data_IF_349468073234
#
_entry.id   IF_349468073234
#
_cell.length_a   1.000
_cell.length_b   1.000
_cell.length_c   1.000
_cell.angle_alpha   90.00
_cell.angle_beta   90.00
_cell.angle_gamma   90.00
#
_symmetry.space_group_name_H-M   'P 1'
#
loop_
_entity.id
_entity.type
_entity.pdbx_description
1 polymer ?
#
# COMPACT_ATOMS: atom_id res chain seq x y z
N UNK A 1 1.10 10.72 44.58
CA UNK A 1 1.01 9.46 44.33
C UNK A 1 1.29 9.85 42.69
N UNK A 2 1.96 9.02 42.37
CA UNK A 2 2.22 9.03 40.72
C UNK A 2 0.99 7.66 40.14
N UNK A 3 0.10 8.30 38.98
CA UNK A 3 -0.73 7.80 38.62
C UNK A 3 0.08 6.51 37.60
N UNK A 4 -0.24 5.27 38.00
CA UNK A 4 0.26 4.00 37.51
C UNK A 4 -0.34 3.63 35.80
N UNK A 5 0.32 4.62 35.22
CA UNK A 5 -0.21 4.68 33.29
C UNK A 5 -0.48 3.29 32.82
N UNK A 6 0.59 1.89 33.41
CA UNK A 6 0.58 1.16 32.62
C UNK A 6 -0.85 0.16 32.96
N UNK A 7 -1.64 0.33 34.21
CA UNK A 7 -2.61 -0.61 34.87
C UNK A 7 -3.75 0.12 33.90
N UNK A 8 -3.78 1.60 33.18
CA UNK A 8 -4.77 2.01 32.39
C UNK A 8 -5.16 1.49 31.35
N UNK A 9 -3.81 1.70 30.47
CA UNK A 9 -3.71 0.96 29.19
C UNK A 9 -5.31 0.32 28.83
N UNK A 10 -5.71 -0.02 27.73
CA UNK A 10 -6.41 -1.18 27.35
C UNK A 10 -6.05 -2.30 27.07
N UNK A 11 -6.45 -3.50 26.82
CA UNK A 11 -5.82 -5.01 26.79
C UNK A 11 -5.21 -4.60 25.25
N UNK A 12 -6.14 -4.29 24.30
CA UNK A 12 -5.81 -3.74 22.62
C UNK A 12 -4.33 -2.85 22.53
N UNK A 13 -3.65 -2.14 23.57
CA UNK A 13 -2.34 -1.84 23.57
C UNK A 13 -0.96 -2.34 23.57
N UNK A 14 -1.15 -3.60 24.12
CA UNK A 14 -0.64 -4.90 24.23
C UNK A 14 0.18 -5.28 23.33
N UNK A 15 -0.62 -5.42 21.81
CA UNK A 15 -0.25 -5.67 20.23
C UNK A 15 -0.03 -4.58 19.14
N UNK A 16 -0.03 -2.97 20.19
CA UNK A 16 0.58 -1.75 19.09
C UNK A 16 2.01 -2.08 19.11
N UNK A 17 2.23 -2.13 18.31
CA UNK A 17 3.96 -2.15 17.86
C UNK A 17 4.28 -0.75 17.36
N UNK A 18 5.51 0.10 17.39
CA UNK A 18 5.65 0.98 16.70
C UNK A 18 6.45 -0.04 15.05
N UNK A 19 6.27 0.94 14.15
CA UNK A 19 6.79 0.22 12.92
C UNK A 19 8.17 0.26 12.79
N UNK A 20 8.60 -1.06 12.52
CA UNK A 20 10.16 -1.29 11.99
C UNK A 20 10.66 -0.88 11.01
N UNK A 21 9.51 0.16 10.60
CA UNK A 21 10.22 0.79 9.14
C UNK A 21 10.38 1.99 9.45
N UNK A 22 9.91 2.95 10.64
CA UNK A 22 9.58 3.91 11.11
C UNK A 22 11.04 3.97 12.18
N UNK A 23 11.21 3.33 12.90
CA UNK A 23 12.36 3.23 13.78
C UNK A 23 13.45 2.71 12.55
N UNK A 24 13.91 1.90 11.59
CA UNK A 24 14.26 2.40 10.38
C UNK A 24 15.08 3.95 9.57
N UNK A 25 13.84 4.36 9.05
CA UNK A 25 13.67 5.52 8.88
C UNK A 25 14.51 6.63 9.73
N UNK A 26 14.15 6.59 10.92
CA UNK A 26 15.12 7.25 12.00
C UNK A 26 16.59 7.60 12.12
N UNK A 27 16.97 6.15 11.30
CA UNK A 27 18.25 5.53 11.60
C UNK A 27 19.00 6.02 10.52
N UNK A 28 18.23 6.36 9.05
CA UNK A 28 18.30 7.02 7.81
C UNK A 28 17.93 8.41 7.35
N UNK A 29 18.37 9.07 8.54
CA UNK A 29 17.94 10.54 8.17
C UNK A 29 19.17 11.42 8.34
N UNK A 30 20.51 10.45 8.32
CA UNK A 30 21.63 10.67 8.26
C UNK A 30 22.03 11.62 6.84
N UNK A 31 22.25 12.57 6.20
CA UNK A 31 22.22 12.72 4.77
C UNK A 31 23.16 11.66 3.83
N UNK A 32 24.50 11.35 4.66
CA UNK A 32 25.16 10.33 3.78
C UNK A 32 24.97 8.77 3.52
N UNK A 33 23.43 8.54 4.39
CA UNK A 33 23.50 6.96 3.95
C UNK A 33 21.84 7.11 3.10
N UNK A 34 22.24 6.09 2.30
CA UNK A 34 21.63 5.58 0.89
C UNK A 34 20.38 4.93 1.42
N UNK A 35 19.01 5.39 1.74
CA UNK A 35 17.86 4.44 2.09
C UNK A 35 17.19 3.85 0.63
N UNK A 36 16.91 2.61 0.91
CA UNK A 36 16.11 1.97 -0.01
C UNK A 36 14.99 1.54 1.02
N UNK A 37 14.95 2.35 2.42
CA UNK A 37 14.31 1.38 3.70
C UNK A 37 12.65 2.11 3.17
N UNK A 38 12.79 3.09 3.05
CA UNK A 38 11.05 4.07 2.95
C UNK A 38 10.13 3.55 1.95
N UNK A 39 9.04 3.57 2.03
CA UNK A 39 7.82 3.37 0.59
C UNK A 39 7.65 5.14 0.17
N UNK A 40 8.60 5.77 0.32
CA UNK A 40 8.09 7.46 0.11
C UNK A 40 8.35 7.67 -1.70
N UNK A 41 7.43 8.17 -1.78
CA UNK A 41 7.58 8.97 -3.74
C UNK A 41 8.95 9.96 -3.52
N UNK A 42 9.06 10.31 -4.59
CA UNK A 42 10.17 11.16 -5.31
C UNK A 42 9.61 12.65 -4.92
N UNK A 43 10.39 13.76 -4.14
CA UNK A 43 9.85 14.64 -3.82
C UNK A 43 9.90 15.69 -4.69
N UNK A 44 10.55 15.23 -5.86
CA UNK A 44 10.47 16.36 -7.46
C UNK A 44 9.70 16.05 -8.12
N UNK A 45 8.67 14.81 -7.75
CA UNK A 45 7.52 14.89 -8.54
C UNK A 45 6.24 15.55 -8.10
N UNK A 46 6.28 15.92 -6.78
CA UNK A 46 5.42 16.80 -6.52
C UNK A 46 4.69 18.26 -7.29
N UNK A 47 3.34 18.11 -7.26
CA UNK A 47 3.15 19.22 -7.79
C UNK A 47 2.90 20.24 -7.34
N UNK A 48 3.95 20.97 -6.66
CA UNK A 48 4.02 22.43 -5.87
C UNK A 48 3.27 23.65 -6.50
N UNK A 49 3.85 23.89 -7.40
CA UNK A 49 3.10 24.83 -8.18
C UNK A 49 1.79 25.24 -8.37
N UNK A 50 1.52 23.54 -9.04
CA UNK A 50 -0.37 23.38 -9.37
C UNK A 50 -1.15 23.77 -7.11
N UNK A 51 -0.33 22.62 -6.27
CA UNK A 51 -1.18 22.90 -5.07
C UNK A 51 -1.11 24.62 -4.49
N UNK A 52 0.00 25.19 -5.07
CA UNK A 52 -0.15 26.50 -4.85
C UNK A 52 -0.88 27.36 -5.26
N UNK A 53 -1.33 27.39 -6.35
CA UNK A 53 -2.30 27.88 -7.15
C UNK A 53 -3.97 27.50 -6.77
N UNK A 54 -3.80 26.06 -6.63
CA UNK A 54 -5.12 25.63 -6.06
C UNK A 54 -5.38 26.03 -5.07
N UNK A 55 -4.95 25.84 -3.80
CA UNK A 55 -5.17 26.40 -2.59
C UNK A 55 -5.38 28.08 -2.23
N UNK A 56 -4.17 28.99 -2.95
CA UNK A 56 -4.63 30.27 -3.32
C UNK A 56 -6.41 30.36 -4.37
N UNK A 57 -6.82 29.85 -5.01
CA UNK A 57 -7.98 30.07 -5.67
C UNK A 57 -9.15 29.32 -5.02
N UNK A 58 -9.24 28.26 -3.92
CA UNK A 58 -9.95 27.30 -2.96
C UNK A 58 -10.14 28.76 -1.98
N UNK A 59 -8.91 29.30 -1.39
CA UNK A 59 -8.89 30.29 -0.23
C UNK A 59 -9.95 31.59 -0.72
N UNK A 60 -9.48 32.09 -2.17
CA UNK A 60 -10.38 33.52 -2.88
C UNK A 60 -11.65 33.36 -3.24
N UNK A 61 -12.37 31.89 -3.62
CA UNK A 61 -13.10 31.68 -3.93
C UNK A 61 -14.78 30.79 -2.50
N UNK A 62 -13.79 30.19 -1.91
CA UNK A 62 -14.32 29.08 -1.13
C UNK A 62 -14.19 29.23 -0.07
N UNK A 63 -13.42 29.79 0.43
CA UNK A 63 -12.29 29.83 2.53
C UNK A 63 -12.67 29.56 3.69
N UNK A 64 -14.54 30.41 3.43
CA UNK A 64 -15.38 29.76 4.23
C UNK A 64 -15.55 28.71 4.69
N UNK A 65 -15.58 28.03 3.51
CA UNK A 65 -16.48 26.63 3.25
C UNK A 65 -15.43 25.70 3.07
N UNK A 66 -13.90 25.89 2.92
CA UNK A 66 -13.00 25.02 2.94
C UNK A 66 -12.33 24.38 4.58
N UNK A 67 -12.44 26.26 5.33
CA UNK A 67 -12.00 26.20 6.78
C UNK A 67 -13.57 25.29 7.58
N UNK A 68 -14.31 25.31 6.92
CA UNK A 68 -15.55 24.68 7.73
C UNK A 68 -15.86 23.29 7.89
N UNK A 69 -16.19 23.04 8.74
CA UNK A 69 -17.03 21.33 9.11
C UNK A 69 -17.19 20.93 7.85
N UNK A 70 -16.91 19.72 7.12
CA UNK A 70 -17.45 19.02 6.20
C UNK A 70 -18.87 17.82 6.29
N UNK A 71 -19.01 17.06 5.26
CA UNK A 71 -19.19 15.87 5.52
C UNK A 71 -18.45 14.91 5.44
N UNK A 72 -19.06 13.93 6.52
CA UNK A 72 -18.04 12.38 6.76
C UNK A 72 -17.88 11.90 5.60
N UNK A 73 -18.48 11.57 5.01
CA UNK A 73 -18.13 11.07 3.12
C UNK A 73 -17.43 12.03 2.73
N UNK A 74 -17.76 12.95 2.57
CA UNK A 74 -16.41 13.82 1.94
C UNK A 74 -16.72 14.85 1.21
N UNK A 75 -16.21 15.30 -0.02
CA UNK A 75 -16.40 16.79 -0.51
C UNK A 75 -17.22 16.27 -1.98
N UNK A 76 -18.08 16.22 -2.21
CA UNK A 76 -18.98 15.73 -3.24
C UNK A 76 -18.59 15.91 -4.77
N UNK A 77 -17.82 17.12 -5.21
CA UNK A 77 -17.31 17.24 -6.21
C UNK A 77 -15.94 15.96 -6.67
N UNK A 78 -15.38 16.14 -5.59
CA UNK A 78 -13.73 14.78 -5.59
C UNK A 78 -14.93 13.64 -5.11
N UNK A 79 -15.44 12.76 -4.55
CA UNK A 79 -16.28 11.70 -4.40
C UNK A 79 -17.05 11.58 -6.00
N UNK A 80 -17.63 12.55 -6.80
CA UNK A 80 -17.95 12.25 -8.28
C UNK A 80 -17.27 12.14 -9.17
N UNK A 81 -15.74 13.03 -9.34
CA UNK A 81 -14.70 12.62 -9.70
C UNK A 81 -14.08 11.76 -9.62
N UNK A 82 -13.88 10.53 -8.66
CA UNK A 82 -13.35 9.15 -8.44
C UNK A 82 -14.78 8.18 -8.84
N UNK A 83 -16.07 8.07 -8.73
CA UNK A 83 -16.91 7.83 -9.00
C UNK A 83 -16.43 7.57 -10.72
N UNK A 84 -16.31 8.89 -11.37
CA UNK A 84 -16.62 9.06 -13.02
C UNK A 84 -14.89 8.28 -13.34
N UNK A 85 -14.16 8.26 -12.40
CA UNK A 85 -12.82 7.76 -12.90
C UNK A 85 -12.93 6.57 -12.74
N UNK A 86 -13.65 5.57 -11.83
CA UNK A 86 -13.75 4.44 -11.87
C UNK A 86 -14.71 3.60 -12.87
N UNK A 87 -16.17 4.57 -12.94
CA UNK A 87 -16.83 4.06 -14.33
C UNK A 87 -15.68 3.72 -15.96
N UNK A 88 -14.42 4.45 -15.65
CA UNK A 88 -13.77 3.82 -17.12
C UNK A 88 -13.49 2.41 -17.40
N UNK A 89 -12.95 2.00 -15.82
CA UNK A 89 -13.01 0.17 -15.90
C UNK A 89 -14.16 -0.59 -15.97
N UNK A 90 -15.23 0.06 -15.88
CA UNK A 90 -16.74 -0.93 -16.56
C UNK A 90 -17.70 -0.66 -15.37
N UNK A 91 -16.93 -0.26 -13.87
CA UNK A 91 -17.66 -0.26 -12.63
C UNK A 91 -18.87 0.65 -12.62
N UNK A 92 -19.79 0.62 -12.65
CA UNK A 92 -20.83 1.69 -12.18
C UNK A 92 -21.13 2.19 -10.37
N UNK A 93 -20.11 3.30 -10.77
CA UNK A 93 -19.85 3.36 -8.98
C UNK A 93 -20.73 4.71 -9.01
N UNK A 94 -21.11 5.04 -8.15
CA UNK A 94 -22.12 6.73 -7.61
C UNK A 94 -21.44 7.13 -6.58
N UNK A 95 -21.09 8.28 -6.17
CA UNK A 95 -20.51 9.32 -5.17
C UNK A 95 -21.39 8.37 -4.04
N UNK A 96 -22.31 7.52 -4.08
CA UNK A 96 -22.88 6.52 -2.44
C UNK A 96 -21.99 5.64 -2.03
N UNK A 97 -20.89 5.83 -3.23
CA UNK A 97 -20.28 4.33 -3.34
C UNK A 97 -19.22 4.38 -2.72
N UNK A 98 -18.84 6.05 -2.28
CA UNK A 98 -17.24 6.42 -1.99
C UNK A 98 -17.30 6.84 -0.71
N UNK A 99 -16.72 6.77 -0.14
CA UNK A 99 -16.01 7.23 1.17
C UNK A 99 -14.57 8.19 0.98
N UNK A 100 -13.96 9.13 1.68
CA UNK A 100 -12.77 9.75 1.13
C UNK A 100 -12.81 9.53 3.25
N UNK A 101 -11.14 9.34 2.98
CA UNK A 101 -10.50 8.99 4.58
C UNK A 101 -9.30 9.55 4.85
N UNK A 102 -8.74 10.12 5.30
CA UNK A 102 -7.14 10.41 5.72
C UNK A 102 -6.01 9.45 5.23
N UNK A 103 -6.68 9.58 3.79
CA UNK A 103 -4.95 8.47 3.22
C UNK A 103 -5.73 6.84 3.68
N UNK A 104 -5.04 6.07 2.88
CA UNK A 104 -5.31 4.15 3.02
C UNK A 104 -5.07 4.36 4.66
N UNK A 105 -4.51 5.11 5.16
CA UNK A 105 -4.15 4.02 6.47
C UNK A 105 -5.19 4.07 7.77
N UNK A 106 -6.10 5.42 7.17
CA UNK A 106 -7.55 5.36 7.91
C UNK A 106 -8.50 4.98 6.87
N UNK A 107 -8.29 4.38 5.75
CA UNK A 107 -9.55 3.10 5.68
C UNK A 107 -9.24 1.71 6.45
N UNK A 108 -8.02 1.56 6.62
CA UNK A 108 -7.77 0.09 6.71
C UNK A 108 -8.17 -0.10 8.54
N UNK A 109 -7.98 0.99 8.99
CA UNK A 109 -8.36 1.32 10.67
C UNK A 109 -9.56 1.34 10.59
N UNK A 110 -10.60 1.99 9.44
CA UNK A 110 -12.11 2.12 9.63
C UNK A 110 -12.43 0.62 9.28
N UNK A 111 -12.06 -0.16 8.57
CA UNK A 111 -12.01 -1.56 8.43
C UNK A 111 -12.22 -2.33 9.51
N UNK A 112 -10.72 -2.52 10.06
CA UNK A 112 -10.21 -2.98 11.44
C UNK A 112 -11.85 -3.20 11.89
N UNK A 113 -11.68 -1.44 12.40
CA UNK A 113 -13.06 -1.16 13.33
C UNK A 113 -14.29 -1.65 13.01
N UNK A 114 -15.12 -1.65 11.83
CA UNK A 114 -15.95 -2.83 11.43
C UNK A 114 -16.75 -3.68 11.34
N UNK A 115 -15.03 -4.48 10.90
CA UNK A 115 -15.18 -6.07 10.53
C UNK A 115 -14.44 -6.10 11.50
N UNK A 116 -13.51 -6.44 12.24
CA UNK A 116 -12.55 -7.40 13.30
C UNK A 116 -13.01 -7.15 14.69
N UNK A 117 -13.85 -8.30 15.39
CA UNK A 117 -13.90 -8.37 16.49
C UNK A 117 -12.14 -9.15 17.42
N UNK A 118 -11.91 -9.06 18.62
CA UNK A 118 -10.54 -9.93 18.99
C UNK A 118 -10.23 -11.41 18.55
N UNK A 119 -9.68 -12.03 18.16
CA UNK A 119 -9.63 -12.83 17.81
C UNK A 119 -10.12 -13.37 16.45
N UNK A 120 -10.87 -12.21 15.96
CA UNK A 120 -11.05 -12.95 14.52
C UNK A 120 -10.01 -13.05 13.44
N UNK A 121 -10.29 -13.85 12.25
CA UNK A 121 -9.21 -14.08 11.36
C UNK A 121 -8.99 -13.72 10.68
N UNK A 122 -8.33 -12.58 9.55
CA UNK A 122 -8.15 -12.12 8.37
C UNK A 122 -7.22 -12.91 7.78
N UNK A 123 -7.31 -13.34 6.25
CA UNK A 123 -6.88 -14.02 5.38
C UNK A 123 -5.69 -12.59 4.58
N UNK A 124 -4.36 -13.28 4.66
CA UNK A 124 -3.49 -12.24 4.25
C UNK A 124 -2.22 -12.36 3.30
N UNK A 125 -1.92 -11.71 2.78
CA UNK A 125 -0.59 -12.59 1.35
C UNK A 125 0.50 -12.82 2.44
N UNK A 126 1.27 -13.48 2.01
CA UNK A 126 2.45 -13.82 2.72
C UNK A 126 3.60 -13.58 1.73
N UNK A 127 4.59 -12.87 1.88
CA UNK A 127 4.13 -11.83 2.86
C UNK A 127 3.12 -10.77 2.52
N UNK A 128 2.91 -10.13 3.33
CA UNK A 128 2.09 -9.06 3.49
C UNK A 128 2.47 -7.66 3.79
N UNK A 129 1.75 -6.27 3.98
CA UNK A 129 1.33 -4.98 3.63
C UNK A 129 1.63 -5.00 5.39
N UNK A 130 2.87 -4.24 5.85
CA UNK A 130 3.43 -4.10 7.38
C UNK A 130 1.83 -3.03 8.15
N UNK A 131 1.36 -1.73 6.97
CA UNK A 131 0.32 -1.17 7.81
C UNK A 131 -0.69 -1.48 7.66
N UNK A 132 -1.05 -2.56 7.00
CA UNK A 132 -2.60 -3.06 7.43
C UNK A 132 -2.58 -4.03 8.53
N UNK A 133 -1.32 -4.57 8.83
CA UNK A 133 -1.15 -5.46 10.35
C UNK A 133 -0.93 -4.86 11.36
N UNK A 134 -0.71 -3.20 10.95
CA UNK A 134 -0.57 -2.41 12.66
C UNK A 134 -1.75 -1.59 12.65
N UNK A 135 -2.59 -1.17 11.36
CA UNK A 135 -3.76 -0.75 11.48
C UNK A 135 -4.67 -1.98 12.69
N UNK A 136 -4.68 -3.48 12.06
CA UNK A 136 -5.46 -4.59 12.42
C UNK A 136 -4.72 -5.11 13.58
N UNK A 137 -3.74 -5.25 14.27
CA UNK A 137 -3.10 -5.67 15.38
C UNK A 137 -3.88 -4.53 17.03
N UNK A 138 -4.49 -3.32 16.11
CA UNK A 138 -5.51 -2.55 17.11
C UNK A 138 -6.46 -2.89 17.66
N UNK A 139 -7.17 -4.09 17.06
CA UNK A 139 -8.45 -4.93 16.74
C UNK A 139 -8.23 -6.41 17.43
N UNK A 140 -6.98 -6.92 17.57
CA UNK A 140 -6.48 -7.88 18.22
C UNK A 140 -6.85 -9.05 17.41
N UNK A 141 -6.78 -8.57 15.35
CA UNK A 141 -7.18 -9.93 14.75
C UNK A 141 -5.94 -10.70 14.94
N UNK A 142 -6.33 -11.92 14.58
CA UNK A 142 -5.51 -13.10 14.28
C UNK A 142 -5.34 -13.49 12.14
N UNK A 143 -4.34 -14.05 11.79
CA UNK A 143 -3.67 -13.66 10.57
C UNK A 143 -3.93 -15.58 10.00
N UNK A 144 -4.14 -15.54 8.88
CA UNK A 144 -3.97 -16.74 8.19
C UNK A 144 -3.51 -15.99 7.34
N UNK A 145 -2.42 -16.35 6.91
CA UNK A 145 -1.26 -16.33 5.72
C UNK A 145 -1.51 -17.43 5.02
N UNK A 146 -1.29 -16.68 3.13
CA UNK A 146 -1.76 -17.46 2.29
C UNK A 146 -0.69 -17.04 1.39
N UNK A 147 0.31 -18.01 0.83
CA UNK A 147 1.46 -17.97 -0.17
C UNK A 147 1.13 -17.21 -1.08
N UNK A 148 2.06 -16.63 -1.88
CA UNK A 148 2.01 -15.87 -3.15
C UNK A 148 3.35 -16.38 -4.16
N UNK A 149 3.13 -16.54 -5.27
CA UNK A 149 4.14 -16.74 -6.27
C UNK A 149 4.12 -15.75 -7.30
N UNK A 150 4.92 -15.80 -8.45
CA UNK A 150 5.00 -14.52 -9.34
C UNK A 150 3.87 -14.16 -9.75
N UNK A 151 2.48 -14.71 -9.63
CA UNK A 151 1.33 -14.39 -10.64
C UNK A 151 -0.15 -13.94 -8.88
N UNK A 152 0.60 -14.21 -7.85
CA UNK A 152 -0.43 -13.73 -7.09
C UNK A 152 -0.36 -15.03 -5.76
N UNK A 153 -1.89 -14.91 -5.48
CA UNK A 153 -1.86 -16.10 -4.41
C UNK A 153 -1.99 -17.65 -4.99
N UNK A 154 -1.37 -18.48 -4.62
CA UNK A 154 -1.46 -19.62 -4.71
C UNK A 154 -2.71 -20.61 -4.67
N UNK A 155 -3.49 -20.57 -5.61
CA UNK A 155 -4.82 -21.07 -5.42
C UNK A 155 -5.03 -22.25 -5.17
N UNK A 156 -4.09 -23.29 -5.22
CA UNK A 156 -4.19 -24.64 -4.74
C UNK A 156 -4.25 -24.68 -3.09
N UNK A 157 -3.86 -23.96 -2.78
CA UNK A 157 -3.72 -23.76 -1.22
C UNK A 157 -4.83 -22.37 -0.20
N UNK A 158 -4.95 -21.73 -1.51
CA UNK A 158 -5.87 -20.65 -0.85
C UNK A 158 -7.20 -21.25 -0.65
N UNK A 159 -8.28 -22.02 -1.16
CA UNK A 159 -9.50 -22.74 -0.93
C UNK A 159 -9.26 -23.24 0.67
N UNK A 160 -8.57 -23.89 1.13
CA UNK A 160 -8.65 -24.69 2.32
C UNK A 160 -8.69 -23.36 3.34
N UNK A 161 -7.43 -22.40 3.25
CA UNK A 161 -7.52 -20.95 4.21
C UNK A 161 -9.10 -19.95 3.94
N UNK A 162 -9.59 -20.45 2.53
CA UNK A 162 -10.75 -19.80 2.63
C UNK A 162 -11.78 -20.50 3.65
N UNK A 163 -12.04 -21.33 3.49
CA UNK A 163 -12.56 -22.59 4.31
C UNK A 163 -13.05 -22.32 5.60
N UNK A 164 -11.88 -21.74 6.26
CA UNK A 164 -11.60 -21.53 7.27
C UNK A 164 -12.43 -20.38 8.38
N UNK A 165 -12.86 -19.84 7.21
CA UNK A 165 -14.33 -18.59 7.44
C UNK A 165 -13.73 -17.36 7.69
N UNK A 166 -12.53 -16.71 7.10
CA UNK A 166 -11.87 -15.29 7.59
C UNK A 166 -13.10 -14.61 7.10
N UNK A 167 -12.59 -12.98 8.00
CA UNK A 167 -13.72 -12.25 7.97
C UNK A 167 -13.76 -11.22 6.84
N UNK A 168 -12.74 -11.29 6.09
CA UNK A 168 -12.33 -10.91 4.86
C UNK A 168 -10.82 -11.37 3.78
N UNK A 169 -11.07 -11.32 3.17
CA UNK A 169 -9.35 -11.35 2.35
C UNK A 169 -8.62 -10.45 1.77
N UNK A 170 -7.39 -10.04 1.93
CA UNK A 170 -6.48 -8.64 2.17
C UNK A 170 -6.06 -8.88 0.73
N UNK A 171 -5.89 -8.48 -0.21
CA UNK A 171 -5.35 -8.33 -1.20
C UNK A 171 -4.99 -7.02 -2.11
N UNK A 172 -3.27 -6.93 -2.39
CA UNK A 172 -2.43 -6.15 -2.94
C UNK A 172 -2.83 -6.65 -4.22
N UNK A 173 -3.31 -6.15 -5.15
CA UNK A 173 -3.18 -7.54 -6.24
C UNK A 173 -1.71 -6.65 -7.42
N UNK A 174 -1.71 -5.08 -7.23
CA UNK A 174 -0.97 -4.49 -8.04
C UNK A 174 0.61 -4.11 -7.28
N UNK A 175 1.85 -5.11 -7.84
CA UNK A 175 2.94 -4.22 -7.34
C UNK A 175 3.23 -4.31 -6.10
N UNK A 176 2.59 -5.60 -5.29
CA UNK A 176 2.30 -5.66 -3.92
C UNK A 176 3.57 -4.73 -3.51
N UNK A 177 2.78 -5.07 -2.00
CA UNK A 177 3.81 -4.35 -0.90
C UNK A 177 4.41 -5.15 0.20
N UNK A 178 5.15 -6.03 0.01
CA UNK A 178 6.57 -5.82 -0.19
C UNK A 178 7.39 -5.99 -1.14
N UNK A 179 6.63 -7.27 -1.92
CA UNK A 179 7.17 -8.73 -4.22
C UNK A 179 7.20 -7.63 -4.57
N UNK A 180 6.69 -6.66 -4.89
CA UNK A 180 6.82 -5.88 -6.20
C UNK A 180 5.77 -6.75 -7.31
N UNK A 181 5.13 -7.92 -6.99
CA UNK A 181 4.35 -8.92 -7.45
C UNK A 181 2.95 -8.17 -8.07
N UNK A 182 2.53 -8.54 -8.99
CA UNK A 182 1.29 -8.12 -10.01
C UNK A 182 0.46 -9.61 -10.11
N UNK A 183 -0.56 -9.80 -9.43
CA UNK A 183 -1.53 -10.71 -9.61
C UNK A 183 -1.70 -10.79 -11.14
N UNK A 184 -1.73 -12.10 -11.53
CA UNK A 184 -2.31 -12.47 -12.81
C UNK A 184 -3.70 -12.23 -12.76
N UNK A 185 -4.37 -11.91 -14.27
CA UNK A 185 -5.66 -11.74 -14.28
C UNK A 185 -6.55 -13.17 -13.73
N UNK A 186 -6.12 -14.07 -14.38
CA UNK A 186 -6.49 -15.66 -14.04
C UNK A 186 -6.35 -15.71 -12.28
N UNK A 187 -5.77 -15.37 -11.90
CA UNK A 187 -5.50 -15.10 -10.27
C UNK A 187 -7.02 -14.30 -9.49
N UNK A 188 -6.65 -13.45 -9.91
CA UNK A 188 -7.92 -12.69 -9.91
C UNK A 188 -9.42 -13.40 -9.92
N UNK A 189 -9.70 -13.62 -11.36
CA UNK A 189 -10.92 -14.60 -11.67
C UNK A 189 -11.26 -15.17 -10.57
N UNK A 190 -9.86 -16.24 -10.08
CA UNK A 190 -10.22 -17.38 -9.33
C UNK A 190 -10.29 -16.93 -7.75
N UNK A 191 -9.78 -16.04 -7.75
CA UNK A 191 -9.91 -15.27 -5.75
C UNK A 191 -11.20 -14.74 -5.70
N UNK A 192 -11.91 -13.80 -7.13
CA UNK A 192 -13.56 -13.76 -6.68
C UNK A 192 -14.10 -15.12 -7.12
N UNK A 193 -14.05 -16.03 -8.17
CA UNK A 193 -14.68 -17.22 -7.57
C UNK A 193 -14.75 -17.51 -6.03
N UNK A 194 -13.79 -18.15 -5.91
CA UNK A 194 -13.43 -18.92 -4.22
C UNK A 194 -14.34 -17.53 -3.15
N UNK A 195 -13.82 -16.69 -3.29
CA UNK A 195 -14.55 -16.02 -2.27
C UNK A 195 -16.22 -15.53 -2.49
N UNK A 196 -16.28 -15.78 -3.51
CA UNK A 196 -17.87 -15.84 -3.56
C UNK A 196 -18.44 -16.92 -3.13
N UNK A 197 -18.02 -18.30 -3.39
CA UNK A 197 -18.29 -19.59 -3.02
C UNK A 197 -18.35 -19.70 -1.58
N UNK A 198 -17.55 -19.03 -1.03
CA UNK A 198 -17.40 -19.14 0.87
C UNK A 198 -18.03 -18.13 1.30
N UNK A 199 -18.52 -17.17 0.62
CA UNK A 199 -19.31 -15.61 1.19
C UNK A 199 -18.51 -14.64 1.90
N UNK A 200 -16.85 -15.25 1.31
CA UNK A 200 -15.75 -13.94 2.13
C UNK A 200 -15.67 -12.62 1.38
N UNK A 201 -15.69 -11.57 1.64
CA UNK A 201 -15.28 -9.85 0.99
C UNK A 201 -13.90 -9.76 1.22
N UNK A 202 -13.65 -9.82 -0.20
CA UNK A 202 -12.20 -9.09 -0.85
C UNK A 202 -12.24 -7.74 -0.29
N UNK A 203 -10.86 -7.08 0.50
CA UNK A 203 -10.42 -6.02 0.91
C UNK A 203 -9.11 -5.81 -0.62
N UNK A 204 -9.80 -5.32 -1.19
CA UNK A 204 -8.23 -5.09 -2.69
C UNK A 204 -7.55 -3.61 -1.96
N UNK A 205 -6.52 -3.46 -1.26
CA UNK A 205 -5.86 -2.31 -1.57
C UNK A 205 -4.85 -2.49 -2.66
N UNK A 206 -5.14 -0.96 -3.53
CA UNK A 206 -4.81 -0.42 -4.92
C UNK A 206 -3.65 0.70 -4.85
N UNK A 207 -2.69 1.27 -4.20
CA UNK A 207 -2.15 2.58 -4.13
C UNK A 207 -1.50 2.74 -5.16
N UNK A 208 -0.56 1.04 -6.02
CA UNK A 208 0.13 1.06 -6.84
C UNK A 208 -0.71 0.82 -8.62
N UNK A 209 -1.76 0.92 -8.49
CA UNK A 209 -2.44 0.31 -10.18
C UNK A 209 -2.48 1.03 -11.21
N UNK A 210 -2.12 2.46 -11.05
CA UNK A 210 -1.78 3.70 -12.06
C UNK A 210 -0.25 3.59 -12.39
N UNK A 211 0.91 3.09 -11.51
CA UNK A 211 2.02 2.90 -11.32
C UNK A 211 2.56 2.24 -12.41
N UNK A 212 2.49 1.48 -13.17
CA UNK A 212 2.23 0.01 -14.50
C UNK A 212 3.63 0.89 -15.46
N UNK A 213 4.46 0.88 -15.65
CA UNK A 213 5.76 1.14 -16.18
C UNK A 213 6.10 0.41 -17.70
N UNK A 214 4.92 -0.84 -17.61
CA UNK A 214 5.44 -1.95 -18.72
C UNK A 214 4.24 -2.97 -18.94
N UNK A 215 4.14 -3.45 -19.65
CA UNK A 215 2.99 -4.58 -19.78
C UNK A 215 1.12 -4.05 -19.79
N UNK A 216 0.13 -4.66 -20.41
CA UNK A 216 -0.79 -4.21 -20.17
C UNK A 216 -1.55 -3.99 -18.95
N UNK A 217 -2.38 -2.84 -19.03
CA UNK A 217 -3.47 -2.94 -17.45
C UNK A 217 -4.11 -3.82 -17.20
N UNK A 218 -3.88 -4.34 -15.95
CA UNK A 218 -4.51 -5.73 -15.53
C UNK A 218 -6.23 -4.71 -14.25
N UNK A 219 -7.50 -5.56 -15.15
CA UNK A 219 -8.33 -5.01 -14.47
C UNK A 219 -8.85 -4.87 -12.84
N UNK A 220 -8.73 -3.97 -12.28
CA UNK A 220 -8.82 -4.50 -10.86
C UNK A 220 -9.86 -5.59 -10.14
N UNK A 221 -9.61 -5.92 -8.83
CA UNK A 221 -10.53 -7.36 -8.23
C UNK A 221 -12.24 -6.80 -8.63
N UNK A 222 -12.19 -5.33 -7.99
CA UNK A 222 -13.62 -4.85 -7.72
C UNK A 222 -14.31 -4.60 -9.01
N UNK A 223 -13.71 -4.57 -10.36
CA UNK A 223 -13.82 -4.69 -11.56
C UNK A 223 -14.61 -5.63 -12.29
N UNK A 224 -13.49 -6.77 -11.96
CA UNK A 224 -14.07 -7.82 -12.33
C UNK A 224 -15.25 -8.67 -11.53
N UNK A 225 -15.24 -8.42 -10.46
CA UNK A 225 -16.19 -9.05 -9.73
C UNK A 225 -17.45 -8.26 -9.49
N UNK A 226 -17.66 -6.82 -10.51
CA UNK A 226 -18.75 -6.38 -10.75
C UNK A 226 -19.21 -6.93 -12.53
N UNK A 227 -18.36 -7.15 -13.09
CA UNK A 227 -18.64 -7.92 -13.98
C UNK A 227 -19.10 -9.59 -13.93
N UNK A 228 -18.28 -10.26 -13.11
CA UNK A 228 -19.06 -11.66 -12.46
C UNK A 228 -20.01 -11.76 -11.86
N UNK A 229 -20.92 -10.61 -10.99
CA UNK A 229 -22.06 -10.68 -10.68
C UNK A 229 -23.03 -9.75 -12.04
N UNK A 230 -22.61 -10.29 -12.83
CA UNK A 230 -23.36 -8.97 -14.35
C UNK A 230 -23.98 -7.90 -13.75
N UNK A 231 -23.37 -6.98 -12.76
CA UNK A 231 -24.72 -5.81 -12.50
C UNK A 231 -24.49 -4.45 -13.44
N UNK A 232 -24.28 -5.23 -14.64
CA UNK A 232 -24.26 -3.62 -15.82
C UNK A 232 -25.13 -3.09 -15.79
N UNK A 233 -25.43 -1.44 -16.08
CA UNK A 233 -26.26 -0.48 -15.72
C UNK A 233 -26.41 -0.26 -14.17
N UNK A 234 -26.56 -1.83 -13.07
CA UNK A 234 -26.83 -1.70 -11.90
C UNK A 234 -25.79 -0.65 -10.83
N UNK A 235 -25.87 0.08 -10.01
CA UNK A 235 -25.05 0.65 -8.92
C UNK A 235 -24.22 -0.49 -8.50
N UNK A 236 -22.84 0.43 -8.12
CA UNK A 236 -21.99 -1.50 -7.67
C UNK A 236 -22.54 -2.09 -5.89
N UNK A 237 -22.70 -2.90 -6.17
CA UNK A 237 -22.98 -3.85 -4.92
C UNK A 237 -22.54 -5.27 -5.16
N UNK A 238 -21.11 -5.22 -5.20
CA UNK A 238 -20.31 -7.16 -5.03
C UNK A 238 -19.57 -6.78 -3.62
N UNK A 239 -19.02 -8.00 -3.52
CA UNK A 239 -18.32 -8.45 -2.35
C UNK A 239 -16.89 -7.64 -2.03
N UNK A 240 -16.44 -6.63 -3.32
CA UNK A 240 -14.92 -6.16 -2.87
C UNK A 240 -15.56 -4.64 -2.51
N UNK A 241 -14.29 -4.82 -1.12
CA UNK A 241 -13.94 -2.96 -0.82
C UNK A 241 -12.55 -2.98 -1.81
N UNK A 242 -13.25 -1.68 -2.38
CA UNK A 242 -11.47 -1.22 -3.08
C UNK A 242 -11.33 -0.49 -2.27
N UNK A 243 -9.66 0.02 -2.09
CA UNK A 243 -9.27 0.81 -1.20
C UNK A 243 -8.39 1.38 -1.94
N UNK A 244 -7.93 3.22 -2.30
CA UNK A 244 -7.43 3.49 -2.60
C UNK A 244 -6.52 5.36 -2.19
N UNK A 245 -5.28 5.59 -2.94
CA UNK A 245 -4.99 6.83 -2.36
C UNK A 245 -4.20 7.27 -3.60
N UNK A 246 -4.37 8.98 -3.31
CA UNK A 246 -3.36 10.32 -4.12
C UNK A 246 -1.99 10.41 -3.55
N UNK A 247 -1.69 9.43 -2.59
CA UNK A 247 -0.10 9.40 -2.33
C UNK A 247 0.52 9.16 -2.93
N UNK A 248 0.25 8.39 -3.76
CA UNK A 248 1.36 7.87 -4.93
C UNK A 248 1.81 8.26 -6.38
N UNK A 249 0.47 9.06 -6.52
CA UNK A 249 0.04 9.65 -8.11
C UNK A 249 -0.11 11.19 -7.85
N UNK A 250 -0.24 12.17 -7.01
CA UNK A 250 -0.47 13.30 -6.75
C UNK A 250 0.72 13.73 -5.13
N UNK A 251 0.63 13.26 -3.89
CA UNK A 251 1.36 13.75 -3.25
C UNK A 251 0.88 13.17 -1.51
N UNK A 252 1.64 12.35 -1.02
CA UNK A 252 1.58 12.35 0.39
C UNK A 252 1.09 12.86 1.14
N UNK A 253 1.53 13.69 1.44
CA UNK A 253 1.36 14.91 2.41
C UNK A 253 0.24 15.76 2.80
N UNK A 254 -1.09 15.76 1.72
CA UNK A 254 -2.10 16.22 1.70
C UNK A 254 -3.06 15.03 2.28
N UNK A 255 -2.93 13.65 2.50
CA UNK A 255 -3.37 12.55 3.15
C UNK A 255 -5.00 12.36 2.66
N UNK A 256 -4.71 11.61 1.46
CA UNK A 256 -6.26 11.58 0.88
C UNK A 256 -6.30 10.39 0.30
N UNK A 257 -7.21 9.61 1.00
CA UNK A 257 -7.73 8.84 -0.08
C UNK A 257 -9.13 8.32 -0.24
N UNK A 258 -9.82 7.04 -0.61
CA UNK A 258 -10.74 5.93 -0.56
C UNK A 258 -11.08 5.23 -0.80
N UNK A 259 -12.38 4.97 -0.17
CA UNK A 259 -12.93 3.40 -0.18
C UNK A 259 -14.45 3.37 -1.29
N UNK A 260 -14.32 2.57 -2.01
CA UNK A 260 -15.29 2.12 -2.78
C UNK A 260 -16.06 0.58 -2.39
N UNK A 261 -17.38 0.69 -2.35
CA UNK A 261 -17.94 -0.19 -1.50
C UNK A 261 -19.32 -0.21 -1.67
N UNK A 262 -20.01 -0.94 -1.36
CA UNK A 262 -21.19 -1.09 -1.46
C UNK A 262 -22.03 -0.34 -0.15
N UNK A 263 -23.16 0.72 -1.24
CA UNK A 263 -23.46 1.69 0.00
C UNK A 263 -24.05 1.63 1.51
N UNK A 264 -24.30 0.07 1.49
CA UNK A 264 -24.45 -0.68 2.99
C UNK A 264 -23.36 -0.05 3.86
N UNK A 265 -22.17 -0.68 3.12
CA UNK A 265 -20.71 -0.65 3.87
C UNK A 265 -19.95 0.68 3.87
N UNK A 266 -20.31 1.37 2.78
CA UNK A 266 -19.65 2.51 3.21
C UNK A 266 -20.82 3.13 4.63
N UNK A 267 -22.38 3.38 4.58
CA UNK A 267 -22.70 3.14 5.66
C UNK A 267 -22.39 3.65 6.90
N UNK A 268 -21.68 1.71 7.31
CA UNK A 268 -20.98 1.77 8.56
C UNK A 268 -20.14 2.41 8.37
N UNK A 269 -19.26 2.47 7.77
CA UNK A 269 -17.64 2.58 7.37
C UNK A 269 -17.89 4.45 7.67
N UNK A 270 -18.79 5.58 7.24
CA UNK A 270 -19.30 6.66 7.65
C UNK A 270 -19.31 6.76 8.99
N UNK A 271 -20.69 5.47 10.16
CA UNK A 271 -20.58 5.98 11.18
C UNK A 271 -19.39 5.47 11.96
N UNK A 272 -18.47 4.81 11.86
CA UNK A 272 -17.38 4.42 12.19
C UNK A 272 -16.54 5.74 12.46
N UNK A 273 -16.57 6.58 11.24
CA UNK A 273 -15.55 7.82 10.72
C UNK A 273 -15.47 9.04 11.77
N UNK A 274 -17.20 8.91 11.91
CA UNK A 274 -18.32 10.10 12.62
C UNK A 274 -17.35 9.80 14.25
N UNK A 275 -17.25 8.83 14.46
CA UNK A 275 -16.32 8.55 16.16
C UNK A 275 -15.06 9.10 15.77
N UNK A 276 -14.29 8.73 14.51
CA UNK A 276 -12.77 8.64 14.14
C UNK A 276 -12.27 10.26 14.58
N UNK A 277 -12.69 11.02 13.23
CA UNK A 277 -12.22 12.06 13.12
C UNK A 277 -13.30 13.28 12.43
N UNK A 278 -14.32 12.70 12.83
CA UNK A 278 -15.64 13.36 12.12
C UNK A 278 -15.82 13.73 10.43
N UNK A 279 -14.91 14.11 9.76
CA UNK A 279 -14.61 14.10 8.40
C UNK A 279 -12.43 14.26 7.89
N UNK A 280 -12.51 13.90 6.34
CA UNK A 280 -11.07 14.52 6.11
C UNK A 280 -10.89 15.87 5.76
N UNK A 281 -9.85 16.31 5.90
CA UNK A 281 -9.64 18.35 6.02
C UNK A 281 -10.39 18.06 4.68
N UNK A 282 -11.07 19.48 4.58
CA UNK A 282 -12.52 19.88 3.61
C UNK A 282 -11.48 21.18 2.03
N UNK A 283 -10.45 21.59 3.10
CA UNK A 283 -9.56 22.38 2.36
C UNK A 283 -8.47 21.50 1.50
N UNK A 284 -8.05 20.02 2.17
CA UNK A 284 -6.78 19.44 1.35
C UNK A 284 -7.73 18.51 0.06
N UNK A 285 -9.23 18.23 0.64
CA UNK A 285 -10.17 17.51 -0.71
C UNK A 285 -10.50 18.51 -1.76
N UNK A 286 -10.48 19.98 -1.18
CA UNK A 286 -10.96 20.54 -2.34
C UNK A 286 -9.46 21.31 -3.13
N UNK A 287 -8.42 21.03 -2.69
CA UNK A 287 -6.76 21.09 -3.30
C UNK A 287 -6.75 20.27 -4.42
N UNK A 288 -6.76 19.20 -3.83
CA UNK A 288 -6.60 17.78 -4.98
C UNK A 288 -7.64 17.77 -5.72
N UNK A 289 -9.18 18.10 -5.39
CA UNK A 289 -10.04 18.38 -6.16
C UNK A 289 -9.44 18.76 -7.49
N UNK A 290 -9.42 20.19 -7.28
CA UNK A 290 -8.93 21.32 -8.43
C UNK A 290 -7.69 21.32 -8.66
N UNK A 291 -6.71 20.52 -8.46
CA UNK A 291 -5.46 19.94 -9.11
C UNK A 291 -5.52 19.14 -9.69
N UNK A 292 -6.15 17.75 -9.49
CA UNK A 292 -6.58 16.69 -9.94
C UNK A 292 -7.70 16.77 -11.07
N UNK A 293 -8.49 17.82 -10.91
CA UNK A 293 -9.40 18.02 -12.32
C UNK A 293 -8.72 18.35 -13.62
N UNK A 294 -9.34 18.63 -15.12
CA UNK A 294 -9.18 18.66 -16.01
C UNK A 294 -7.84 17.94 -16.60
N UNK A 295 -7.81 16.82 -16.40
CA UNK A 295 -7.02 15.99 -16.96
C UNK A 295 -5.59 15.99 -16.09
N UNK A 296 -5.14 16.99 -15.56
CA UNK A 296 -3.90 17.22 -14.82
C UNK A 296 -3.30 15.85 -14.27
N UNK A 297 -3.91 15.21 -13.70
CA UNK A 297 -3.84 13.80 -12.85
C UNK A 297 -3.26 12.76 -14.04
N UNK A 298 -3.63 12.80 -15.03
CA UNK A 298 -3.27 11.92 -16.10
C UNK A 298 -2.18 12.24 -17.12
N UNK A 299 -1.84 13.76 -17.18
CA UNK A 299 -0.39 13.99 -17.54
C UNK A 299 0.64 13.64 -16.61
N UNK A 300 0.08 14.27 -15.13
CA UNK A 300 1.47 13.88 -14.10
C UNK A 300 1.53 12.20 -13.87
N UNK A 301 0.59 11.14 -13.78
CA UNK A 301 1.20 9.84 -13.67
C UNK A 301 2.43 9.67 -14.89
N UNK A 302 2.12 10.17 -16.09
CA UNK A 302 3.01 9.49 -17.25
C UNK A 302 4.26 10.15 -16.96
N UNK A 303 4.66 11.52 -16.26
CA UNK A 303 5.28 11.97 -16.03
C UNK A 303 6.53 10.53 -14.62
N UNK A 304 5.81 10.61 -13.78
CA UNK A 304 5.83 9.86 -12.35
C UNK A 304 6.26 8.67 -12.94
N UNK A 305 5.68 7.93 -14.05
CA UNK A 305 5.92 6.58 -14.36
C UNK A 305 6.89 6.61 -15.54
N UNK A 306 7.42 7.37 -15.94
CA UNK A 306 8.98 7.70 -16.71
C UNK A 306 10.02 7.58 -15.68
N UNK A 307 9.89 8.65 -15.01
CA UNK A 307 11.08 8.63 -13.96
C UNK A 307 10.99 7.18 -12.95
N UNK A 308 10.13 6.58 -12.52
CA UNK A 308 10.30 5.67 -11.49
C UNK A 308 10.72 4.21 -12.32
N UNK A 309 10.25 3.91 -13.52
CA UNK A 309 10.68 2.95 -14.89
C UNK A 309 12.62 3.58 -15.25
N UNK A 310 12.50 4.58 -14.74
CA UNK A 310 14.38 4.69 -14.74
C UNK A 310 15.21 4.14 -14.08
N UNK A 311 14.27 4.62 -12.80
CA UNK A 311 14.99 4.22 -11.83
C UNK A 311 14.80 2.74 -11.38
N UNK A 312 13.53 2.02 -11.44
CA UNK A 312 13.61 0.62 -11.28
C UNK A 312 15.06 -0.30 -12.50
N UNK A 313 14.79 0.26 -13.60
CA UNK A 313 15.73 -0.10 -14.68
C UNK A 313 17.03 -0.34 -13.99
N UNK A 314 17.57 0.95 -13.52
CA UNK A 314 18.64 1.40 -12.88
C UNK A 314 18.90 0.71 -11.85
N UNK A 315 18.65 0.27 -10.58
CA UNK A 315 17.92 -0.64 -10.01
C UNK A 315 18.74 -2.31 -10.25
N UNK A 316 17.90 -2.54 -11.32
CA UNK A 316 17.68 -3.71 -11.63
C UNK A 316 19.09 -4.61 -12.41
N UNK A 317 19.54 -2.94 -13.13
CA UNK A 317 20.91 -3.35 -14.35
C UNK A 317 22.00 -3.02 -12.98
N UNK A 318 21.49 -2.67 -11.52
CA UNK A 318 23.06 -2.45 -10.48
C UNK A 318 22.88 -3.67 -10.07
N UNK A 319 21.83 -4.49 -9.26
CA UNK A 319 21.53 -5.67 -8.77
C UNK A 319 22.13 -6.87 -10.04
N UNK A 320 21.90 -6.92 -11.04
CA UNK A 320 22.43 -8.07 -12.01
C UNK A 320 23.77 -7.89 -11.88
N UNK A 321 24.61 -6.86 -12.63
CA UNK A 321 25.78 -6.68 -12.30
C UNK A 321 26.81 -6.78 -11.24
N UNK A 322 26.26 -6.49 -9.98
CA UNK A 322 26.65 -6.26 -9.07
C UNK A 322 26.84 -6.80 -7.85
N UNK A 323 25.51 -7.97 -7.50
CA UNK A 323 25.36 -8.58 -6.85
C UNK A 323 25.79 -10.27 -6.77
N UNK A 324 26.16 -10.52 -5.90
CA UNK A 324 27.28 -11.62 -5.62
C UNK A 324 26.16 -13.35 -5.92
N UNK A 325 26.31 -14.56 -6.83
CA UNK A 325 25.83 -15.27 -6.52
C UNK A 325 25.15 -16.02 -5.91
N UNK A 326 23.47 -16.33 -6.03
CA UNK A 326 22.75 -17.06 -4.32
C UNK A 326 21.61 -16.48 -3.90
N UNK A 327 21.85 -15.25 -4.49
CA UNK A 327 20.62 -13.40 -4.30
C UNK A 327 19.94 -13.39 -5.58
N UNK A 328 18.81 -13.70 -4.82
CA UNK A 328 17.57 -13.58 -6.17
C UNK A 328 16.38 -12.02 -6.33
N UNK A 329 16.33 -12.14 -6.91
CA UNK A 329 14.90 -10.87 -6.89
C UNK A 329 13.64 -10.70 -7.79
N UNK A 330 12.77 -10.09 -7.29
CA UNK A 330 11.55 -9.98 -7.86
C UNK A 330 11.92 -8.67 -9.34
N UNK A 331 11.59 -9.03 -10.23
CA UNK A 331 11.18 -8.07 -11.32
C UNK A 331 9.89 -7.62 -11.56
N UNK A 332 9.79 -6.15 -11.07
CA UNK A 332 8.48 -5.38 -11.00
C UNK A 332 8.41 -4.87 -12.26
N UNK A 333 7.27 -4.77 -12.87
CA UNK A 333 6.27 -4.19 -13.94
C UNK A 333 6.24 -2.67 -13.43
N UNK A 334 6.32 -1.90 -12.25
CA UNK A 334 5.60 -1.10 -11.79
C UNK A 334 5.75 -0.89 -10.25
N UNK A 335 4.80 0.03 -9.76
CA UNK A 335 4.94 0.41 -8.53
C UNK A 335 6.06 0.80 -7.81
N UNK A 336 6.60 0.52 -6.45
CA UNK A 336 8.00 1.52 -5.92
C UNK A 336 9.16 0.30 -5.19
N UNK A 337 8.78 -1.21 -5.30
CA UNK A 337 9.59 -1.85 -4.05
C UNK A 337 10.13 -3.33 -5.25
N UNK A 338 11.16 -3.68 -4.90
CA UNK A 338 11.40 -5.01 -5.34
C UNK A 338 11.73 -6.10 -3.84
N UNK A 339 12.15 -7.34 -3.95
CA UNK A 339 12.66 -8.24 -3.02
C UNK A 339 13.40 -8.99 -2.94
N UNK A 340 14.40 -8.64 -2.44
CA UNK A 340 15.46 -9.78 -1.63
C UNK A 340 15.09 -10.87 -1.45
N UNK A 341 15.81 -12.71 -2.05
CA UNK A 341 16.06 -13.72 -0.95
C UNK A 341 17.27 -13.73 -0.98
N UNK A 342 17.68 -13.76 0.17
CA UNK A 342 19.62 -14.47 0.38
C UNK A 342 19.12 -15.51 0.44
N UNK A 343 20.62 -16.42 0.42
CA UNK A 343 20.65 -17.52 0.49
C UNK A 343 20.09 -17.81 2.29
N UNK A 344 19.45 -19.16 2.60
CA UNK A 344 18.60 -19.25 4.03
C UNK A 344 19.70 -19.21 5.43
N UNK A 345 20.71 -19.29 5.26
CA UNK A 345 21.64 -19.19 6.28
C UNK A 345 21.98 -17.40 6.36
N UNK A 346 21.57 -16.60 5.41
CA UNK A 346 21.46 -15.05 6.03
C UNK A 346 20.31 -14.78 6.35
N UNK A 347 20.30 -14.06 8.03
CA UNK A 347 19.22 -13.27 8.76
C UNK A 347 19.87 -11.82 8.10
N UNK A 348 18.33 -11.12 7.49
CA UNK A 348 18.61 -9.65 6.71
C UNK A 348 18.53 -8.87 7.80
N UNK A 349 18.17 -9.14 9.27
CA UNK A 349 18.84 -7.97 10.19
C UNK A 349 19.71 -7.97 10.72
N UNK A 350 20.99 -8.78 10.51
CA UNK A 350 22.14 -9.12 10.88
C UNK A 350 22.80 -8.37 9.61
N UNK A 351 22.59 -8.60 7.98
CA UNK A 351 22.94 -8.04 6.72
C UNK A 351 22.74 -6.82 7.25
N UNK A 352 21.22 -6.09 7.37
CA UNK A 352 21.32 -4.49 7.83
C UNK A 352 22.03 -3.81 8.71
N UNK A 353 22.16 -4.18 9.65
CA UNK A 353 23.19 -3.92 10.30
C UNK A 353 25.13 -3.58 9.69
N UNK A 354 25.23 -4.45 9.25
CA UNK A 354 26.54 -4.72 8.16
C UNK A 354 26.29 -3.39 7.22
N UNK A 355 25.01 -3.41 6.51
CA UNK A 355 25.01 -2.41 5.63
C UNK A 355 24.63 -0.97 5.85
N UNK A 356 23.76 -0.59 7.28
CA UNK A 356 24.19 0.44 8.12
C UNK A 356 25.83 0.73 7.88
N UNK A 357 26.25 0.49 8.93
CA UNK A 357 27.55 0.36 8.70
C UNK A 357 28.50 1.16 7.21
N UNK A 358 28.04 0.75 6.29
CA UNK A 358 28.58 0.96 5.00
C UNK A 358 27.60 1.95 4.25
N UNK A 359 26.71 3.00 4.95
CA UNK A 359 25.65 3.75 4.62
C UNK A 359 24.66 3.40 4.12
N UNK A 360 23.84 2.51 3.76
CA UNK A 360 22.98 1.77 2.83
C UNK A 360 22.20 0.96 3.78
N UNK A 361 20.86 1.35 3.58
CA UNK A 361 20.18 0.14 4.43
C UNK A 361 18.56 0.25 3.90
N UNK A 362 18.10 -0.74 4.16
CA UNK A 362 16.73 -1.78 3.51
C UNK A 362 15.73 -2.08 4.16
N UNK A 363 14.92 -2.45 4.35
CA UNK A 363 13.53 -3.14 5.07
C UNK A 363 14.12 -4.57 5.24
N UNK A 364 14.38 -5.36 6.53
CA UNK A 364 14.30 -6.67 6.61
C UNK A 364 13.10 -7.37 6.40
N UNK A 365 12.88 -8.61 6.09
CA UNK A 365 11.47 -9.01 5.54
C UNK A 365 11.19 -9.78 6.43
N UNK A 366 11.58 -10.19 7.42
CA UNK A 366 10.79 -10.68 8.44
C UNK A 366 9.30 -9.57 9.25
N UNK A 367 9.44 -8.85 8.90
CA UNK A 367 8.48 -7.96 9.67
C UNK A 367 6.99 -7.87 8.62
N UNK A 368 6.78 -8.53 7.54
CA UNK A 368 6.02 -8.47 6.50
C UNK A 368 5.20 -9.96 6.79
N UNK A 369 6.09 -10.72 7.38
CA UNK A 369 5.22 -12.11 7.80
C UNK A 369 5.28 -12.20 9.06
N UNK A 370 3.90 -12.67 9.07
CA UNK A 370 2.46 -13.00 10.33
C UNK A 370 3.16 -14.32 10.99
N UNK A 371 3.92 -15.02 10.38
CA UNK A 371 4.39 -16.28 10.92
C UNK A 371 5.98 -16.83 11.20
N UNK A 372 6.59 -15.24 11.65
CA UNK A 372 8.13 -15.22 11.66
C UNK A 372 8.50 -15.84 10.92
N UNK A 373 8.27 -15.91 9.71
CA UNK A 373 9.27 -16.20 8.37
C UNK A 373 10.07 -15.09 7.89
N UNK A 374 10.39 -15.78 6.84
CA UNK A 374 11.15 -14.40 5.82
C UNK A 374 12.03 -13.93 6.46
N UNK A 375 13.20 -14.44 7.46
CA UNK A 375 14.60 -13.74 7.78
C UNK A 375 15.74 -13.66 6.67
N UNK A 376 15.54 -14.44 5.94
CA UNK A 376 16.22 -14.34 5.05
C UNK A 376 15.85 -13.45 3.39
N UNK A 377 14.92 -12.49 3.85
CA UNK A 377 14.18 -12.08 2.82
C UNK A 377 14.65 -10.04 3.13
N UNK A 378 14.48 -9.15 1.89
CA UNK A 378 14.53 -8.24 2.51
C UNK A 378 13.88 -7.45 1.30
N UNK A 379 13.25 -6.05 1.51
CA UNK A 379 12.39 -4.90 1.14
C UNK A 379 13.49 -3.79 0.03
N UNK A 380 13.18 -3.56 -1.24
CA UNK A 380 14.32 -2.36 -1.36
C UNK A 380 13.26 -1.63 -2.06
N UNK A 381 13.12 -0.13 -1.80
CA UNK A 381 12.76 0.72 -2.42
C UNK A 381 13.55 1.35 -3.35
N UNK A 382 12.96 1.61 -4.82
CA UNK A 382 13.81 2.53 -5.94
C UNK A 382 13.34 3.83 -6.32
N UNK A 383 11.72 3.97 -5.87
CA UNK A 383 10.81 5.39 -6.22
C UNK A 383 11.88 6.39 -5.50
N UNK A 384 12.44 6.40 -4.56
CA UNK A 384 13.39 7.60 -4.07
C UNK A 384 14.39 8.73 -4.07
N UNK A 385 15.42 7.44 -4.45
CA UNK A 385 16.65 7.75 -4.79
C UNK A 385 16.79 7.98 -6.28
N UNK A 386 18.01 9.07 -6.36
CA UNK A 386 18.47 9.14 -7.96
C UNK A 386 19.06 7.81 -8.41
N UNK A 387 18.93 7.99 -10.27
CA UNK A 387 19.74 7.16 -10.64
C UNK A 387 20.99 7.27 -10.51
N UNK A 388 21.67 8.07 -9.79
CA UNK A 388 23.76 8.14 -9.18
C UNK A 388 23.63 7.39 -7.52
N UNK A 389 22.39 7.77 -7.49
CA UNK A 389 22.04 7.50 -5.05
C UNK A 389 22.02 6.16 -5.47
N UNK A 390 21.51 5.09 -6.41
CA UNK A 390 20.97 3.98 -6.97
C UNK A 390 22.32 3.11 -6.71
N UNK A 391 22.82 3.31 -8.09
CA UNK A 391 24.04 2.51 -8.74
C UNK A 391 24.58 2.49 -7.16
N UNK A 392 24.98 3.93 -7.02
CA UNK A 392 26.20 3.69 -5.62
C UNK A 392 25.79 2.75 -4.63
N UNK A 393 24.81 2.72 -4.06
CA UNK A 393 23.51 2.51 -2.64
C UNK A 393 24.19 0.75 -3.28
N UNK A 394 23.46 0.23 -4.06
CA UNK A 394 23.51 -1.27 -4.38
C UNK A 394 25.08 -1.66 -4.75
N UNK A 395 26.07 -1.01 -5.47
CA UNK A 395 27.70 -1.21 -4.88
C UNK A 395 28.16 -1.40 -3.37
N UNK A 396 26.92 -0.12 -2.65
CA UNK A 396 27.67 -0.40 -1.35
C UNK A 396 27.17 -1.88 -0.23
N UNK A 397 25.93 -1.81 -0.90
CA UNK A 397 25.07 -3.36 -0.38
C UNK A 397 25.94 -4.34 -1.02
N UNK A 398 26.51 -4.55 -2.24
CA UNK A 398 26.55 -5.68 -3.03
C UNK A 398 28.18 -6.20 -2.59
N UNK A 399 29.25 -5.10 -2.07
CA UNK A 399 30.58 -5.06 -1.29
C UNK A 399 30.25 -5.66 0.21
N UNK A 400 28.85 -5.53 0.79
CA UNK A 400 28.78 -5.93 2.03
C UNK A 400 28.52 -7.08 1.93
N UNK A 401 27.49 -7.60 1.52
CA UNK A 401 27.49 -9.01 0.44
C UNK A 401 28.42 -10.05 0.81
N UNK A 402 29.48 -9.48 -0.40
CA UNK A 402 30.73 -10.40 -0.95
C UNK A 402 31.41 -10.15 0.85
N UNK A 403 32.10 -9.41 1.29
CA UNK A 403 32.01 -9.58 2.79
C UNK A 403 32.04 -10.50 4.07
N UNK A 404 30.37 -10.75 3.58
CA UNK A 404 29.96 -11.53 4.69
C UNK A 404 30.03 -12.88 4.04
N UNK A 405 29.90 -13.28 2.69
CA UNK A 405 29.73 -14.69 1.78
C UNK A 405 31.22 -15.16 2.10
N UNK A 406 32.54 -14.49 2.10
CA UNK A 406 33.60 -14.49 2.17
C UNK A 406 34.23 -14.85 3.97
N UNK A 407 33.67 -14.06 4.13
CA UNK A 407 34.03 -14.57 6.06
C UNK A 407 33.13 -15.66 6.64
N UNK A 408 32.07 -16.38 5.88
CA UNK A 408 31.72 -17.72 6.18
C UNK A 408 32.73 -18.90 5.65
N UNK A 409 33.34 -18.68 4.59
CA UNK A 409 34.01 -19.07 3.75
C UNK A 409 35.29 -19.48 4.29
N UNK A 410 35.73 -18.23 4.90
CA UNK A 410 37.11 -18.78 5.83
C UNK A 410 37.15 -19.73 7.15
#
# INVERSE_FOLDING_TARGET
MQTPWAERYAQRTQRMRSSAVRELLKLTEQPDVISFAGGLPAPETFPVAEFSRALGAVMASHGARALQYGTTEGYTPLREMIARHSTRYGINVEPENVLLTSGSQQALDLIGKVFINPGDHVLVERPTYLGALQAWNAYQAEYIPADIDEDGYVTASLEARIRSGPKFIYALPNFQNPSGITMSLERRKALIKLADHYGVPILEDDPYGQLRYEGEHVPPIVHLDSEFRSTDGVRYSGNVIYLSTFSKILAPGIRLGWIIAPAEVIQKLVQAKQGTDLHTSTLSQMAAYQVASGGFLNEHVKVIRSIYRERRDTMLEALDRDFPPGITWTRPQGGLFLWLTFPEWMDAAEVLKAAVARRVAFVPGESFFTDGTGRNTARLNFSNATPERIKEGVGRLAACLNSLIAARSA
#
